data_IF_160751726746
#
_entry.id   IF_160751726746
#
_cell.length_a   1.000
_cell.length_b   1.000
_cell.length_c   1.000
_cell.angle_alpha   90.00
_cell.angle_beta   90.00
_cell.angle_gamma   90.00
#
_symmetry.space_group_name_H-M   'P 1'
#
loop_
_entity.id
_entity.type
_entity.pdbx_description
1 polymer ?
#
# COMPACT_ATOMS: atom_id res chain seq x y z
N UNK A 1 -22.36 -22.13 10.87
CA UNK A 1 -23.23 -22.85 10.13
C UNK A 1 -22.18 -24.34 10.20
N UNK A 2 -22.97 -24.97 11.24
CA UNK A 2 -22.21 -26.55 10.83
C UNK A 2 -23.25 -27.45 10.49
N UNK A 3 -23.89 -28.42 9.63
CA UNK A 3 -24.57 -29.36 9.64
C UNK A 3 -24.67 -30.30 10.63
N UNK A 4 -25.63 -30.27 10.84
CA UNK A 4 -26.36 -31.21 12.26
C UNK A 4 -26.17 -32.69 11.83
N UNK A 5 -25.41 -33.02 10.70
CA UNK A 5 -24.90 -34.50 10.22
C UNK A 5 -23.51 -35.16 10.14
N UNK A 6 -22.60 -33.84 10.36
CA UNK A 6 -21.31 -34.40 10.44
C UNK A 6 -20.88 -34.83 12.26
N UNK A 7 -22.04 -36.15 12.12
CA UNK A 7 -22.34 -36.48 13.45
C UNK A 7 -21.90 -37.99 13.54
N UNK A 8 -21.17 -38.23 13.92
CA UNK A 8 -21.00 -39.98 13.97
C UNK A 8 -20.98 -40.17 15.99
N UNK A 9 -21.06 -41.36 16.64
CA UNK A 9 -20.31 -41.28 18.27
C UNK A 9 -19.12 -41.08 18.58
N UNK A 10 -18.21 -41.33 17.51
CA UNK A 10 -16.66 -40.96 17.62
C UNK A 10 -15.95 -39.73 17.11
N UNK A 11 -17.15 -38.76 15.84
CA UNK A 11 -16.15 -38.07 15.31
C UNK A 11 -17.44 -36.58 15.47
N UNK A 12 -17.07 -35.73 16.52
CA UNK A 12 -17.77 -34.24 15.96
C UNK A 12 -17.02 -33.15 16.37
N UNK A 13 -17.57 -32.80 14.40
CA UNK A 13 -16.73 -31.63 14.07
C UNK A 13 -16.67 -30.41 14.60
N UNK A 14 -17.51 -29.95 15.76
CA UNK A 14 -17.53 -29.05 16.48
C UNK A 14 -16.40 -29.06 17.51
N UNK A 15 -16.85 -30.00 17.57
CA UNK A 15 -15.68 -30.20 19.38
C UNK A 15 -14.47 -30.29 19.01
N UNK A 16 -14.05 -30.69 17.47
CA UNK A 16 -12.61 -31.05 16.79
C UNK A 16 -12.02 -29.63 16.74
N UNK A 17 -13.19 -28.90 15.66
CA UNK A 17 -12.82 -27.34 15.45
C UNK A 17 -11.60 -26.87 17.30
N UNK A 18 -13.00 -27.07 18.15
CA UNK A 18 -12.41 -26.59 19.29
C UNK A 18 -11.40 -26.95 20.00
N UNK A 19 -11.42 -28.17 19.99
CA UNK A 19 -9.75 -28.94 20.73
C UNK A 19 -8.66 -29.12 19.92
N UNK A 20 -8.82 -29.08 19.08
CA UNK A 20 -7.72 -29.32 17.68
C UNK A 20 -7.04 -27.79 17.02
N UNK A 21 -7.92 -27.31 16.97
CA UNK A 21 -7.70 -26.26 16.76
C UNK A 21 -7.58 -24.85 17.36
N UNK A 22 -8.66 -24.48 17.91
CA UNK A 22 -8.95 -22.97 19.06
C UNK A 22 -8.15 -23.26 19.66
N UNK A 23 -7.74 -24.42 20.56
CA UNK A 23 -7.43 -23.80 21.51
C UNK A 23 -5.76 -23.69 21.42
N UNK A 24 -5.00 -24.48 20.51
CA UNK A 24 -4.10 -23.68 19.97
C UNK A 24 -4.12 -22.32 19.21
N UNK A 25 -5.13 -21.61 18.44
CA UNK A 25 -5.37 -20.86 17.86
C UNK A 25 -5.26 -19.23 19.11
N UNK A 26 -6.17 -19.56 20.09
CA UNK A 26 -6.29 -18.74 21.11
C UNK A 26 -4.84 -18.15 22.00
N UNK A 27 -4.04 -19.30 21.75
CA UNK A 27 -2.45 -19.00 22.68
C UNK A 27 -1.78 -17.91 21.74
N UNK A 28 -1.63 -18.14 20.54
CA UNK A 28 -1.35 -17.27 19.49
C UNK A 28 -1.63 -15.90 19.07
N UNK A 29 -3.18 -15.76 19.71
CA UNK A 29 -3.63 -14.19 19.25
C UNK A 29 -4.65 -14.62 18.18
N UNK A 30 -5.10 -16.05 17.96
CA UNK A 30 -6.13 -16.44 16.62
C UNK A 30 -7.79 -16.51 16.49
N UNK A 31 -7.81 -16.50 18.34
CA UNK A 31 -8.86 -17.32 18.87
C UNK A 31 -10.18 -16.54 17.60
N UNK A 32 -10.17 -15.70 18.05
CA UNK A 32 -11.59 -14.42 17.34
C UNK A 32 -11.97 -14.54 15.98
N UNK A 33 -11.24 -15.47 15.21
CA UNK A 33 -11.25 -15.83 13.65
C UNK A 33 -12.67 -16.54 13.62
N UNK A 34 -14.07 -16.43 12.90
CA UNK A 34 -14.56 -17.10 12.72
C UNK A 34 -14.30 -18.75 12.16
N UNK A 35 -15.35 -19.64 13.39
CA UNK A 35 -15.17 -21.05 13.04
C UNK A 35 -15.12 -21.44 11.62
N UNK A 36 -16.45 -20.95 10.89
CA UNK A 36 -16.46 -20.80 9.17
C UNK A 36 -15.32 -20.65 8.52
N UNK A 37 -14.59 -20.15 8.60
CA UNK A 37 -13.30 -20.09 7.97
C UNK A 37 -12.43 -21.65 8.21
N UNK A 38 -12.95 -22.54 9.53
CA UNK A 38 -12.26 -24.10 9.05
C UNK A 38 -13.29 -24.54 7.78
N UNK A 39 -14.22 -24.38 8.08
CA UNK A 39 -15.32 -25.06 7.08
C UNK A 39 -14.86 -24.89 5.47
N UNK A 40 -14.78 -23.73 5.68
CA UNK A 40 -14.40 -22.83 4.70
C UNK A 40 -13.17 -23.57 3.55
N UNK A 41 -12.12 -23.83 4.91
CA UNK A 41 -11.06 -24.78 4.29
C UNK A 41 -10.89 -25.67 4.37
N UNK A 42 -11.75 -26.67 4.60
CA UNK A 42 -12.51 -28.40 4.64
C UNK A 42 -13.21 -28.04 3.18
N UNK A 43 -13.90 -27.13 2.96
CA UNK A 43 -14.77 -26.95 1.87
C UNK A 43 -13.52 -27.15 0.19
N UNK A 44 -12.76 -26.29 0.59
CA UNK A 44 -11.73 -25.58 -0.50
C UNK A 44 -10.68 -27.14 -0.54
N UNK A 45 -10.35 -27.81 0.23
CA UNK A 45 -9.41 -28.46 0.18
C UNK A 45 -9.91 -29.85 -0.23
N UNK A 46 -11.87 -30.17 0.33
CA UNK A 46 -12.17 -31.24 -0.65
C UNK A 46 -12.41 -31.00 -1.94
N UNK A 47 -13.52 -30.16 -1.87
CA UNK A 47 -14.54 -29.89 -3.44
C UNK A 47 -13.85 -28.74 -3.76
N UNK A 48 -12.64 -28.14 -4.00
CA UNK A 48 -12.15 -27.27 -4.92
C UNK A 48 -12.73 -25.81 -4.61
N UNK A 49 -13.60 -25.34 -3.52
CA UNK A 49 -14.79 -24.33 -3.58
C UNK A 49 -15.13 -23.78 -1.90
N UNK A 50 -15.16 -22.34 -1.83
CA UNK A 50 -15.95 -22.00 -0.69
C UNK A 50 -17.12 -21.69 -0.73
N UNK A 51 -17.90 -22.35 -1.64
CA UNK A 51 -19.50 -22.01 -1.66
C UNK A 51 -19.97 -22.18 -0.28
N UNK A 52 -21.04 -21.63 0.17
CA UNK A 52 -21.97 -21.89 1.08
C UNK A 52 -22.43 -23.47 0.66
N UNK A 53 -22.54 -23.82 -0.28
CA UNK A 53 -23.72 -25.08 -0.87
C UNK A 53 -22.13 -26.52 -0.69
N UNK A 54 -21.36 -26.26 -0.67
CA UNK A 54 -20.12 -27.00 -0.61
C UNK A 54 -19.97 -27.38 0.84
N UNK A 55 -19.84 -26.52 1.49
CA UNK A 55 -19.85 -25.97 3.15
C UNK A 55 -20.91 -26.65 4.07
N UNK A 56 -22.23 -27.06 3.60
CA UNK A 56 -23.23 -27.40 3.70
C UNK A 56 -22.99 -28.79 3.71
N UNK A 57 -22.60 -29.54 2.40
CA UNK A 57 -22.85 -30.29 1.57
C UNK A 57 -21.34 -31.58 2.02
N UNK A 58 -20.62 -30.68 2.52
CA UNK A 58 -19.19 -31.45 3.18
C UNK A 58 -19.60 -33.53 3.91
N UNK A 59 -19.36 -34.14 2.93
CA UNK A 59 -18.96 -35.78 2.94
C UNK A 59 -18.34 -35.66 4.81
N UNK A 60 -19.26 -36.35 5.53
CA UNK A 60 -18.47 -36.68 6.58
C UNK A 60 -17.78 -37.81 6.53
N UNK A 61 -17.53 -38.54 5.54
CA UNK A 61 -16.03 -39.89 5.85
C UNK A 61 -14.87 -38.88 4.90
N UNK A 62 -15.16 -37.92 4.09
CA UNK A 62 -14.34 -36.81 3.50
C UNK A 62 -13.72 -35.79 4.53
N UNK A 63 -14.48 -35.35 5.42
CA UNK A 63 -14.13 -34.65 6.49
C UNK A 63 -12.80 -35.36 7.26
N UNK A 64 -13.82 -36.56 7.72
CA UNK A 64 -12.97 -37.76 8.65
C UNK A 64 -11.29 -37.80 7.79
N UNK A 65 -11.10 -37.99 6.57
CA UNK A 65 -10.00 -38.04 6.21
C UNK A 65 -9.05 -37.60 6.12
N UNK A 66 -9.68 -36.43 5.66
CA UNK A 66 -8.93 -35.06 5.20
C UNK A 66 -8.62 -34.18 6.18
N UNK A 67 -9.60 -34.28 7.49
CA UNK A 67 -9.41 -33.93 8.53
C UNK A 67 -7.64 -33.15 9.13
N UNK A 68 -6.74 -34.23 9.47
CA UNK A 68 -5.71 -33.92 10.44
C UNK A 68 -4.60 -33.13 9.07
N UNK A 69 -5.04 -33.49 8.07
CA UNK A 69 -4.08 -32.43 6.78
C UNK A 69 -4.59 -31.28 6.60
N UNK A 70 -6.13 -30.51 6.51
CA UNK A 70 -6.46 -29.67 6.60
C UNK A 70 -6.53 -28.64 8.04
N UNK A 71 -6.40 -29.58 9.33
CA UNK A 71 -5.54 -28.69 10.20
C UNK A 71 -4.30 -28.35 10.25
N UNK A 72 -3.87 -28.95 9.94
CA UNK A 72 -2.18 -28.93 10.12
C UNK A 72 -2.13 -27.70 8.76
N UNK A 73 -2.41 -27.70 7.54
CA UNK A 73 -2.34 -26.94 6.58
C UNK A 73 -2.99 -25.46 6.87
N UNK A 74 -3.99 -25.59 7.91
CA UNK A 74 -4.67 -24.28 8.26
C UNK A 74 -3.57 -23.46 9.46
N UNK A 75 -2.73 -24.17 10.09
CA UNK A 75 -2.19 -23.64 11.16
C UNK A 75 -0.77 -23.31 10.83
N UNK A 76 -0.33 -24.08 9.41
CA UNK A 76 0.93 -23.73 8.78
C UNK A 76 0.83 -22.43 8.36
N UNK A 77 -0.40 -22.20 7.32
CA UNK A 77 -0.85 -20.82 6.70
C UNK A 77 -0.90 -19.46 7.50
N UNK A 78 -1.30 -19.70 8.90
CA UNK A 78 -1.69 -18.87 10.53
C UNK A 78 0.19 -18.57 10.44
N UNK A 79 0.42 -19.25 10.43
CA UNK A 79 2.59 -19.30 11.12
C UNK A 79 3.17 -18.50 9.81
N UNK A 80 2.33 -18.88 8.75
CA UNK A 80 3.43 -18.07 7.22
C UNK A 80 3.04 -16.44 7.12
N UNK A 81 1.58 -16.09 7.32
CA UNK A 81 1.10 -15.01 7.24
C UNK A 81 1.97 -14.45 9.14
N UNK A 82 1.63 -15.12 9.71
CA UNK A 82 2.59 -13.94 11.28
C UNK A 82 4.02 -14.07 10.84
N UNK A 83 4.91 -14.73 10.04
CA UNK A 83 6.30 -14.87 9.84
C UNK A 83 5.95 -13.50 8.71
N UNK A 84 5.93 -14.03 7.50
CA UNK A 84 6.37 -13.25 6.37
C UNK A 84 5.14 -11.87 6.28
N UNK A 85 3.94 -11.96 6.50
CA UNK A 85 3.14 -10.83 5.96
C UNK A 85 2.31 -9.89 7.40
N UNK A 86 3.20 -10.17 8.71
CA UNK A 86 3.43 -8.96 9.76
C UNK A 86 1.86 -9.08 10.19
N UNK A 87 1.04 -10.22 9.66
CA UNK A 87 -0.30 -10.45 10.39
C UNK A 87 -0.10 -10.73 11.85
N UNK A 88 0.41 -10.19 12.98
CA UNK A 88 0.54 -10.91 14.52
C UNK A 88 0.07 -12.00 15.57
N UNK A 89 -1.68 -10.81 14.84
CA UNK A 89 -2.94 -11.71 15.19
C UNK A 89 -4.44 -11.39 14.52
N UNK A 90 -5.16 -12.11 15.31
CA UNK A 90 -6.27 -12.04 14.63
C UNK A 90 -6.94 -10.43 13.30
N UNK A 91 -6.92 -9.64 14.35
CA UNK A 91 -7.46 -8.44 13.87
C UNK A 91 -6.54 -7.52 13.28
N UNK A 92 -5.21 -8.09 12.60
CA UNK A 92 -4.65 -7.69 11.92
C UNK A 92 -4.77 -8.79 10.40
N UNK A 93 -5.40 -9.49 10.21
CA UNK A 93 -5.53 -9.86 9.09
C UNK A 93 -6.65 -9.13 7.87
N UNK A 94 -6.00 -8.53 7.25
CA UNK A 94 -7.07 -8.14 6.17
C UNK A 94 -8.34 -8.72 5.84
N UNK A 95 -8.41 -9.80 5.35
CA UNK A 95 -9.48 -10.70 5.52
C UNK A 95 -9.30 -11.91 5.67
N UNK A 96 -10.07 -12.55 6.87
CA UNK A 96 -9.95 -13.82 7.33
C UNK A 96 -10.01 -14.82 5.97
N UNK A 97 -10.71 -14.61 4.98
CA UNK A 97 -10.73 -15.29 3.54
C UNK A 97 -9.11 -15.89 3.31
N UNK A 98 -8.48 -14.68 3.79
CA UNK A 98 -7.17 -15.60 3.18
C UNK A 98 -6.59 -16.62 3.59
N UNK A 99 -7.00 -17.02 5.20
CA UNK A 99 -6.32 -17.95 5.40
C UNK A 99 -7.00 -19.48 4.66
N UNK A 100 -8.14 -19.67 4.30
CA UNK A 100 -8.31 -20.81 3.87
C UNK A 100 -7.27 -21.48 2.32
N UNK A 101 -7.69 -20.03 1.67
CA UNK A 101 -6.98 -19.88 0.06
C UNK A 101 -5.29 -20.38 0.70
N UNK A 102 -4.70 -19.84 1.43
CA UNK A 102 -3.25 -20.08 1.70
C UNK A 102 -3.20 -21.68 2.09
N UNK A 103 -4.08 -21.76 3.12
CA UNK A 103 -4.33 -23.38 3.89
C UNK A 103 -4.68 -24.61 2.68
N UNK A 104 -5.08 -23.49 1.57
CA UNK A 104 -5.80 -24.57 0.43
C UNK A 104 -3.92 -25.12 -0.46
N UNK A 105 -3.28 -23.86 -0.43
CA UNK A 105 -1.88 -23.85 -1.48
C UNK A 105 -0.89 -25.11 -0.18
N UNK A 106 -1.16 -25.21 1.16
CA UNK A 106 -0.63 -25.91 2.07
C UNK A 106 -1.01 -27.18 1.55
N UNK A 107 -1.91 -27.23 1.57
CA UNK A 107 -3.17 -28.90 1.56
C UNK A 107 -2.21 -29.95 0.12
N UNK A 108 -2.32 -28.76 -0.48
CA UNK A 108 -2.29 -29.17 -2.38
C UNK A 108 -0.64 -29.82 -2.43
N UNK A 109 0.06 -28.76 -1.55
CA UNK A 109 1.78 -29.20 -1.91
C UNK A 109 2.15 -30.27 -0.67
N UNK A 110 1.59 -30.40 0.22
CA UNK A 110 2.01 -31.17 1.54
C UNK A 110 3.19 -30.27 2.19
N UNK A 111 2.91 -29.19 2.11
CA UNK A 111 3.51 -28.47 3.11
C UNK A 111 3.23 -27.59 3.64
N UNK A 112 4.53 -26.95 4.64
CA UNK A 112 4.33 -26.37 6.14
C UNK A 112 4.26 -24.50 6.35
N UNK A 113 5.50 -24.35 4.88
CA UNK A 113 5.62 -23.51 3.98
C UNK A 113 5.83 -23.29 2.70
N UNK A 114 5.39 -21.92 2.02
CA UNK A 114 5.41 -21.67 0.71
C UNK A 114 6.72 -22.11 -0.02
N UNK A 115 6.74 -22.63 -1.14
CA UNK A 115 8.01 -22.95 -1.85
C UNK A 115 8.88 -21.62 -2.33
N UNK A 116 10.23 -21.42 -2.34
CA UNK A 116 10.95 -19.99 -2.65
C UNK A 116 10.72 -19.82 -4.14
N UNK A 117 10.19 -20.46 -4.84
CA UNK A 117 10.08 -20.05 -6.42
C UNK A 117 8.45 -19.89 -6.76
N UNK A 118 7.54 -20.11 -5.48
CA UNK A 118 6.31 -19.41 -5.31
C UNK A 118 6.40 -18.13 -4.32
N UNK A 119 7.13 -17.70 -3.55
CA UNK A 119 6.89 -17.13 -2.44
C UNK A 119 6.41 -15.19 -3.24
N UNK A 120 7.43 -15.39 -4.19
CA UNK A 120 7.04 -13.60 -4.92
C UNK A 120 5.47 -13.50 -5.43
N UNK A 121 5.25 -15.02 -5.64
CA UNK A 121 3.42 -14.77 -6.12
C UNK A 121 2.53 -14.77 -5.43
N UNK A 122 2.86 -15.90 -4.00
CA UNK A 122 2.16 -15.43 -2.93
C UNK A 122 2.29 -14.43 -2.18
N UNK A 123 2.62 -13.41 -1.96
CA UNK A 123 3.24 -12.32 -1.39
C UNK A 123 2.30 -11.37 -2.28
N UNK A 124 2.60 -11.04 -3.41
CA UNK A 124 1.88 -10.35 -4.69
C UNK A 124 0.40 -10.32 -4.14
N UNK A 125 0.48 -11.56 -4.23
CA UNK A 125 -0.89 -11.78 -4.03
C UNK A 125 -1.76 -11.67 -2.75
N UNK A 126 -1.40 -12.08 -1.29
CA UNK A 126 -1.54 -11.46 -0.13
C UNK A 126 -1.68 -10.00 -0.66
N UNK A 127 -0.61 -8.86 -0.77
CA UNK A 127 -0.92 -7.28 -0.29
C UNK A 127 -1.85 -6.89 -1.97
N UNK A 128 -1.96 -7.58 -2.99
CA UNK A 128 -2.98 -7.14 -3.82
C UNK A 128 -4.61 -7.15 -3.00
N UNK A 129 -4.80 -8.68 -2.83
CA UNK A 129 -6.03 -8.75 -2.35
C UNK A 129 -6.29 -7.75 -0.93
N UNK A 130 -5.49 -7.22 0.01
CA UNK A 130 -5.47 -6.63 0.98
C UNK A 130 -5.80 -5.11 0.80
N UNK A 131 -5.50 -4.11 -0.70
CA UNK A 131 -5.30 -2.96 -0.93
C UNK A 131 -6.18 -2.77 -2.25
N UNK A 132 -6.60 -3.81 -3.08
CA UNK A 132 -7.51 -4.04 -3.84
C UNK A 132 -9.40 -3.79 -3.18
N UNK A 133 -9.16 -4.31 -2.16
CA UNK A 133 -10.07 -4.94 -1.19
C UNK A 133 -11.37 -6.08 -1.65
N UNK A 134 -10.51 -6.69 -2.26
CA UNK A 134 -10.98 -7.96 -3.20
C UNK A 134 -11.81 -8.67 -2.59
N UNK A 135 -11.71 -8.83 -1.41
CA UNK A 135 -12.71 -9.64 -0.92
C UNK A 135 -13.93 -8.84 0.12
N UNK A 136 -13.88 -7.79 -0.14
CA UNK A 136 -15.00 -7.15 0.55
C UNK A 136 -16.70 -7.43 0.21
N UNK A 137 -16.50 -8.13 -0.73
CA UNK A 137 -17.93 -8.82 -1.25
C UNK A 137 -17.47 -9.77 -2.10
N UNK A 138 -18.79 -10.69 -1.88
CA UNK A 138 -18.75 -11.88 -2.49
C UNK A 138 -17.33 -12.67 -2.03
N UNK A 139 -17.18 -12.87 -1.08
CA UNK A 139 -15.46 -13.65 -0.91
C UNK A 139 -15.40 -14.77 -1.25
N UNK A 140 -16.47 -15.72 -0.54
CA UNK A 140 -16.71 -17.27 -0.97
C UNK A 140 -15.91 -17.46 -2.77
N UNK A 141 -16.87 -16.70 -3.65
CA UNK A 141 -16.45 -16.55 -5.03
C UNK A 141 -15.10 -16.26 -5.46
N UNK A 142 -14.41 -15.48 -4.31
CA UNK A 142 -13.00 -14.92 -4.85
C UNK A 142 -12.38 -15.49 -4.42
N UNK A 143 -12.45 -16.57 -3.03
CA UNK A 143 -11.73 -17.69 -2.55
C UNK A 143 -11.32 -18.56 -3.46
N UNK A 144 -13.08 -19.05 -4.16
CA UNK A 144 -12.89 -20.10 -5.32
C UNK A 144 -11.45 -19.49 -6.45
N UNK A 145 -12.17 -18.28 -7.24
CA UNK A 145 -11.50 -17.93 -8.14
C UNK A 145 -9.53 -18.25 -7.74
N UNK A 146 -9.27 -17.54 -6.56
CA UNK A 146 -8.16 -17.31 -5.81
C UNK A 146 -7.50 -18.92 -5.85
N UNK A 147 -8.13 -19.56 -5.12
CA UNK A 147 -7.44 -21.64 -5.50
C UNK A 147 -7.19 -21.96 -6.81
N UNK A 148 -7.63 -21.14 -8.02
CA UNK A 148 -7.67 -21.72 -8.92
C UNK A 148 -6.21 -20.62 -9.86
N UNK A 149 -6.09 -19.72 -9.06
CA UNK A 149 -5.17 -18.90 -9.23
C UNK A 149 -3.59 -19.48 -8.41
N UNK A 150 -3.81 -20.27 -7.28
CA UNK A 150 -3.24 -21.33 -6.08
C UNK A 150 -2.61 -22.18 -7.24
N UNK A 151 -3.93 -23.16 -7.92
CA UNK A 151 -3.36 -24.56 -8.65
C UNK A 151 -2.06 -23.93 -9.77
N UNK A 152 -2.42 -22.89 -10.63
CA UNK A 152 -1.58 -22.38 -11.68
C UNK A 152 -0.09 -21.72 -11.10
N UNK A 153 -0.10 -21.46 -9.74
CA UNK A 153 1.08 -21.02 -9.17
C UNK A 153 2.14 -22.42 -8.73
N UNK A 154 0.95 -23.40 -8.42
CA UNK A 154 1.49 -24.78 -8.01
C UNK A 154 2.27 -25.38 -9.15
N UNK A 155 1.23 -25.31 -10.34
CA UNK A 155 1.93 -25.90 -11.67
C UNK A 155 3.15 -25.48 -12.51
N UNK A 156 3.73 -24.38 -11.52
CA UNK A 156 5.17 -23.33 -12.48
C UNK A 156 4.96 -22.71 -13.25
N UNK A 157 3.30 -21.91 -13.28
CA UNK A 157 3.18 -20.82 -14.17
C UNK A 157 3.38 -19.49 -13.58
N UNK A 158 3.62 -18.59 -14.52
CA UNK A 158 4.09 -16.77 -14.01
C UNK A 158 2.69 -16.56 -13.73
N UNK A 159 1.83 -16.41 -12.77
CA UNK A 159 0.69 -15.99 -13.06
C UNK A 159 0.48 -14.48 -12.52
N UNK A 160 -0.06 -13.54 -13.55
CA UNK A 160 -0.21 -12.38 -13.31
C UNK A 160 -1.49 -11.70 -12.21
N UNK A 161 -1.15 -11.18 -11.17
CA UNK A 161 -2.41 -11.17 -10.09
C UNK A 161 -2.61 -9.56 -10.25
N UNK A 162 -3.75 -9.25 -11.33
CA UNK A 162 -3.84 -8.00 -11.94
C UNK A 162 -5.17 -7.68 -10.82
N UNK A 163 -4.98 -7.58 -9.31
CA UNK A 163 -6.00 -7.00 -8.23
C UNK A 163 -5.51 -5.50 -8.80
N UNK A 164 -6.16 -4.51 -8.88
CA UNK A 164 -6.23 -3.09 -9.40
C UNK A 164 -6.37 -2.83 -7.72
N UNK A 165 -5.38 -2.24 -7.17
CA UNK A 165 -5.17 -1.78 -5.59
C UNK A 165 -5.88 -0.80 -5.41
N UNK A 166 -7.14 -0.31 -4.71
CA UNK A 166 -7.83 0.77 -4.42
C UNK A 166 -7.30 1.79 -3.23
N UNK A 167 -5.46 2.46 -3.69
CA UNK A 167 -4.95 2.77 -2.88
C UNK A 167 -4.54 4.47 -3.15
N UNK A 168 -4.10 5.67 -2.42
CA UNK A 168 -4.14 6.94 -2.54
C UNK A 168 -2.94 7.12 -1.44
N UNK A 169 -2.39 8.71 -1.06
CA UNK A 169 -2.06 8.95 -0.42
C UNK A 169 -3.61 10.05 0.69
N UNK A 170 -4.48 10.14 0.00
CA UNK A 170 -5.69 10.96 0.38
C UNK A 170 -6.25 9.74 0.96
N UNK A 171 -6.57 8.56 0.32
CA UNK A 171 -7.24 7.49 0.77
C UNK A 171 -6.26 6.81 2.40
N UNK A 172 -5.42 6.96 2.27
CA UNK A 172 -4.53 6.51 3.61
C UNK A 172 -4.66 7.41 4.56
N UNK A 173 -4.72 8.59 3.99
CA UNK A 173 -5.40 9.34 5.24
C UNK A 173 -6.59 9.72 6.09
N UNK A 174 -7.48 9.17 4.83
CA UNK A 174 -8.94 9.86 5.55
C UNK A 174 -9.39 8.69 6.06
N UNK A 175 -8.67 7.17 5.90
CA UNK A 175 -9.22 5.96 6.11
C UNK A 175 -8.87 6.09 7.49
N UNK A 176 -9.95 5.13 8.27
CA UNK A 176 -9.97 5.72 9.76
C UNK A 176 -9.83 4.46 10.95
N UNK A 177 -8.64 4.72 11.62
CA UNK A 177 -8.14 3.31 12.39
C UNK A 177 -9.32 2.45 12.57
N UNK A 178 -10.56 2.76 13.67
CA UNK A 178 -11.69 2.07 14.05
C UNK A 178 -12.46 1.20 13.05
N UNK A 179 -12.33 1.15 11.32
CA UNK A 179 -13.11 0.63 10.92
C UNK A 179 -12.30 -1.17 10.67
N UNK A 180 -12.37 -1.86 11.68
CA UNK A 180 -11.50 -3.03 11.73
C UNK A 180 -11.97 -4.11 10.81
N UNK A 181 -12.60 -3.81 9.95
CA UNK A 181 -13.31 -4.58 8.72
C UNK A 181 -12.08 -4.23 7.50
N UNK A 182 -11.77 -3.23 7.78
CA UNK A 182 -11.11 -2.30 6.59
C UNK A 182 -9.54 -2.96 6.34
N UNK A 183 -9.46 -3.62 4.45
CA UNK A 183 -8.34 -4.49 4.37
C UNK A 183 -7.02 -3.24 4.02
N UNK A 184 -7.27 -2.16 3.66
CA UNK A 184 -6.39 -1.46 3.65
C UNK A 184 -6.01 -0.88 5.24
N UNK A 185 -6.74 -0.92 6.22
CA UNK A 185 -6.12 -0.58 7.53
C UNK A 185 -5.56 -1.88 7.96
N UNK A 186 -5.65 -2.53 7.64
CA UNK A 186 -5.23 -4.03 8.26
C UNK A 186 -3.83 -4.53 7.42
N UNK A 187 -3.97 -3.66 6.87
CA UNK A 187 -2.63 -4.15 5.57
C UNK A 187 -1.30 -3.18 5.96
N UNK A 188 -1.79 -1.30 6.58
CA UNK A 188 -1.16 -0.72 7.25
C UNK A 188 -0.53 -1.55 8.48
N UNK A 189 -1.22 -2.19 9.48
CA UNK A 189 -0.85 -2.44 9.91
C UNK A 189 0.21 -3.98 10.23
N UNK A 190 -0.17 -4.59 9.03
CA UNK A 190 1.00 -5.66 8.98
C UNK A 190 1.60 -5.13 8.29
N UNK A 191 1.77 -4.60 7.18
CA UNK A 191 3.08 -3.43 6.94
C UNK A 191 4.08 -3.17 7.89
N UNK A 192 3.71 -2.04 9.05
CA UNK A 192 4.55 -1.79 9.96
C UNK A 192 5.21 -2.75 10.73
N UNK A 193 4.03 -3.69 10.72
CA UNK A 193 4.63 -4.93 11.85
C UNK A 193 5.66 -5.90 11.31
N UNK A 194 5.52 -6.11 9.62
CA UNK A 194 6.82 -6.59 8.98
C UNK A 194 7.96 -5.74 9.02
N UNK A 195 8.16 -4.38 9.01
CA UNK A 195 9.15 -3.87 9.72
C UNK A 195 9.84 -3.67 10.89
N UNK A 196 9.44 -4.83 11.53
CA UNK A 196 9.78 -5.07 12.87
C UNK A 196 9.79 -3.70 14.16
N UNK A 197 9.20 -2.88 14.16
CA UNK A 197 9.11 -1.66 15.06
C UNK A 197 9.62 -1.64 16.00
N UNK A 198 10.85 -0.74 16.52
CA UNK A 198 11.45 -0.69 17.35
C UNK A 198 11.03 0.40 18.38
N UNK A 199 11.34 -0.19 19.78
CA UNK A 199 10.95 0.77 21.00
C UNK A 199 11.83 2.16 20.63
N UNK A 200 10.76 3.48 20.96
CA UNK A 200 11.42 4.75 20.75
C UNK A 200 12.66 5.09 21.83
N UNK A 201 12.46 4.62 22.80
CA UNK A 201 13.39 5.14 23.84
C UNK A 201 15.10 4.23 24.08
N UNK A 202 15.03 3.33 23.22
CA UNK A 202 15.79 1.75 23.81
C UNK A 202 16.02 0.77 22.13
N UNK A 203 15.34 1.41 21.47
CA UNK A 203 15.86 0.35 20.04
C UNK A 203 15.39 -0.99 19.77
N UNK A 204 14.70 -1.50 21.34
CA UNK A 204 14.50 -2.93 21.13
C UNK A 204 13.36 -2.92 20.19
N UNK A 205 13.61 -4.42 19.57
CA UNK A 205 11.90 -4.81 19.02
C UNK A 205 10.67 -5.01 19.94
N UNK A 206 9.46 -4.48 19.11
CA UNK A 206 8.28 -3.96 20.32
C UNK A 206 7.62 -5.73 19.67
N UNK A 207 7.26 -6.90 21.27
CA UNK A 207 6.33 -7.63 20.48
C UNK A 207 5.06 -7.39 20.33
N UNK A 208 4.62 -7.28 19.24
CA UNK A 208 3.26 -6.90 18.92
C UNK A 208 2.10 -8.49 18.91
N UNK A 209 2.80 -9.49 19.76
CA UNK A 209 2.37 -10.74 20.09
C UNK A 209 1.10 -10.42 21.65
N UNK A 210 1.59 -9.70 22.24
CA UNK A 210 1.02 -9.22 23.84
C UNK A 210 -0.82 -8.42 23.58
N UNK A 211 -1.28 -8.63 24.53
CA UNK A 211 -2.76 -8.56 24.57
C UNK A 211 -2.97 -7.11 24.65
N UNK A 212 -2.06 -6.41 24.51
CA UNK A 212 -2.19 -4.70 24.83
C UNK A 212 -2.46 -4.24 23.22
N UNK A 213 -1.85 -4.90 22.31
CA UNK A 213 -2.52 -4.86 20.66
C UNK A 213 -3.41 -5.38 20.86
N UNK A 214 -4.48 -6.30 21.07
CA UNK A 214 -6.28 -6.61 20.84
C UNK A 214 -7.11 -5.44 21.42
N UNK A 215 -8.30 -5.64 20.76
CA UNK A 215 -9.47 -4.99 20.85
C UNK A 215 -9.33 -3.41 20.13
N UNK A 216 -8.24 -3.19 19.57
CA UNK A 216 -7.92 -1.58 19.30
C UNK A 216 -8.19 -0.54 19.97
N UNK A 217 -7.58 -1.13 21.19
CA UNK A 217 -7.50 -0.26 22.46
C UNK A 217 -5.66 0.49 21.78
N UNK A 218 -5.76 -0.12 20.56
CA UNK A 218 -4.46 0.81 19.60
C UNK A 218 -5.10 2.27 19.39
N UNK A 219 -6.28 2.69 19.59
CA UNK A 219 -6.58 4.06 19.24
C UNK A 219 -5.72 4.94 20.72
N UNK A 220 -4.99 4.73 21.31
CA UNK A 220 -3.77 4.89 22.17
C UNK A 220 -2.71 5.45 21.70
N UNK A 221 -2.13 4.82 20.74
CA UNK A 221 -0.67 5.04 19.97
C UNK A 221 -0.59 6.03 18.94
N UNK A 222 -1.09 7.09 19.14
CA UNK A 222 -1.07 8.41 18.31
C UNK A 222 0.44 8.73 18.09
N UNK A 223 0.93 8.93 17.31
CA UNK A 223 2.19 9.64 17.10
C UNK A 223 1.84 11.05 17.76
N UNK A 224 0.77 12.02 17.00
CA UNK A 224 0.37 13.30 17.60
C UNK A 224 -0.54 13.01 18.89
N UNK A 225 -0.73 13.04 20.03
CA UNK A 225 -1.57 13.22 20.59
C UNK A 225 -3.29 13.80 20.61
N UNK A 226 -3.98 12.47 20.81
CA UNK A 226 -5.48 12.89 20.72
C UNK A 226 -5.78 13.94 21.14
N UNK A 227 -5.38 15.02 22.36
CA UNK A 227 -5.59 15.57 23.53
C UNK A 227 -5.34 17.07 22.84
N UNK A 228 -4.04 16.82 21.87
CA UNK A 228 -3.34 18.03 21.12
C UNK A 228 -3.66 18.27 20.30
N UNK A 229 -4.35 17.64 19.03
CA UNK A 229 -5.00 17.57 18.35
C UNK A 229 -6.32 18.44 18.11
N UNK A 230 -6.50 17.94 19.66
CA UNK A 230 -8.63 18.58 19.90
C UNK A 230 -8.10 20.07 20.05
N UNK A 231 -7.07 20.63 20.69
CA UNK A 231 -6.87 22.18 21.10
C UNK A 231 -6.41 22.74 20.12
N UNK A 232 -6.14 22.06 18.62
CA UNK A 232 -5.88 22.56 16.99
C UNK A 232 -6.98 22.68 16.04
N UNK A 233 -8.05 22.42 17.15
CA UNK A 233 -9.61 22.20 15.97
C UNK A 233 -9.47 21.05 15.28
N UNK A 234 -8.72 20.28 15.54
CA UNK A 234 -9.00 19.16 14.23
C UNK A 234 -10.36 18.40 14.78
N UNK A 235 -11.02 18.05 13.82
CA UNK A 235 -11.75 16.93 13.99
C UNK A 235 -11.96 15.71 14.28
N UNK A 236 -13.06 14.92 14.87
CA UNK A 236 -13.10 13.39 15.35
C UNK A 236 -12.66 12.92 14.11
N UNK A 237 -13.21 13.30 13.13
CA UNK A 237 -12.42 12.35 12.03
C UNK A 237 -11.14 12.80 11.14
N UNK A 238 -10.19 13.63 11.32
CA UNK A 238 -9.47 13.65 11.01
C UNK A 238 -8.63 13.32 12.03
N UNK A 239 -8.27 13.09 13.06
CA UNK A 239 -8.00 13.22 14.35
C UNK A 239 -8.09 10.84 14.17
N UNK A 240 -8.26 10.05 13.60
CA UNK A 240 -8.65 8.69 13.50
C UNK A 240 -7.85 8.18 11.93
N UNK A 241 -7.45 9.22 11.37
CA UNK A 241 -6.51 8.55 10.60
C UNK A 241 -5.19 7.82 11.10
N UNK A 242 -5.21 6.44 10.26
CA UNK A 242 -4.47 5.39 10.06
C UNK A 242 -2.53 6.32 9.92
N UNK A 243 -2.54 7.45 9.60
CA UNK A 243 -0.96 7.70 9.43
C UNK A 243 -1.07 8.72 9.93
N UNK A 244 -1.61 8.52 11.57
CA UNK A 244 -1.48 9.27 13.00
C UNK A 244 -0.98 7.87 14.08
N UNK A 245 -1.07 6.30 13.64
CA UNK A 245 -0.89 5.59 14.43
C UNK A 245 0.44 4.61 13.91
N UNK A 246 1.22 4.49 15.26
CA UNK A 246 2.22 3.46 15.25
C UNK A 246 2.39 2.57 16.33
N UNK A 247 3.18 1.75 16.47
CA UNK A 247 2.81 0.98 17.30
C UNK A 247 3.98 1.70 18.99
N UNK A 248 3.07 1.61 20.03
CA UNK A 248 3.96 2.17 21.22
C UNK A 248 3.95 1.50 21.83
N UNK A 249 4.68 0.79 22.95
CA UNK A 249 3.91 -0.05 24.15
C UNK A 249 3.67 1.19 25.52
N UNK A 250 2.40 0.02 25.87
CA UNK A 250 1.45 0.76 27.33
C UNK A 250 2.61 1.42 27.98
N UNK A 251 3.48 1.30 28.56
CA UNK A 251 4.09 2.06 29.51
C UNK A 251 4.41 3.14 29.15
N UNK A 252 5.30 3.11 27.64
CA UNK A 252 5.96 4.12 26.97
C UNK A 252 4.56 5.23 26.29
N UNK A 253 3.85 4.81 26.17
CA UNK A 253 2.63 5.69 25.89
C UNK A 253 2.07 6.40 27.20
N UNK A 254 1.97 5.61 28.44
CA UNK A 254 1.52 6.56 29.66
C UNK A 254 2.11 7.24 29.87
N UNK A 255 3.58 7.50 29.32
CA UNK A 255 4.67 8.36 29.84
C UNK A 255 4.77 9.17 29.08
N UNK A 256 4.23 9.49 27.32
CA UNK A 256 4.17 10.26 27.03
C UNK A 256 2.93 11.04 26.98
N UNK A 257 1.80 10.55 27.51
CA UNK A 257 0.37 11.55 27.71
C UNK A 257 0.02 12.55 26.87
N UNK A 258 0.44 13.40 26.51
CA UNK A 258 0.47 14.63 26.14
C UNK A 258 1.15 15.45 25.25
N UNK A 259 2.19 14.65 26.00
CA UNK A 259 3.23 16.09 25.31
C UNK A 259 3.75 15.72 23.50
N UNK A 260 3.44 16.92 23.00
CA UNK A 260 3.40 17.20 21.50
C UNK A 260 4.78 15.93 20.65
N UNK A 261 4.07 15.95 19.56
CA UNK A 261 4.99 14.96 18.60
C UNK A 261 6.73 16.02 18.82
N UNK A 262 6.73 16.83 18.64
CA UNK A 262 8.05 18.03 18.31
C UNK A 262 8.87 18.03 19.60
N UNK A 263 7.92 17.85 20.74
CA UNK A 263 9.34 17.99 22.23
C UNK A 263 9.32 16.21 22.26
N UNK A 264 8.57 15.44 21.70
CA UNK A 264 8.98 14.10 22.45
C UNK A 264 9.74 13.75 21.79
N UNK A 265 10.07 13.72 20.19
CA UNK A 265 10.99 13.31 19.05
C UNK A 265 12.28 14.80 18.84
N UNK A 266 11.59 15.20 19.11
CA UNK A 266 13.34 16.53 19.84
C UNK A 266 13.84 16.36 20.85
N UNK A 267 13.15 15.44 21.62
CA UNK A 267 14.02 14.85 23.10
C UNK A 267 14.82 13.60 22.60
N UNK A 268 14.36 12.73 22.07
CA UNK A 268 14.94 12.07 21.55
C UNK A 268 15.80 11.66 20.24
N UNK A 269 15.87 12.39 19.48
CA UNK A 269 16.97 13.26 18.38
C UNK A 269 18.06 13.27 18.73
N UNK A 270 18.29 13.80 20.64
CA UNK A 270 19.18 14.50 21.06
C UNK A 270 20.21 12.63 22.00
N UNK A 271 18.96 12.31 22.18
CA UNK A 271 19.54 11.23 23.46
C UNK A 271 19.33 9.93 22.91
N UNK A 272 19.18 9.05 21.71
CA UNK A 272 19.37 8.46 21.44
C UNK A 272 19.69 8.12 19.95
N UNK A 273 20.90 7.16 20.08
CA UNK A 273 21.66 6.95 19.16
C UNK A 273 21.74 6.64 17.79
N UNK A 274 20.33 5.45 18.03
CA UNK A 274 19.74 5.06 16.47
C UNK A 274 18.38 5.44 16.03
N UNK A 275 17.70 7.13 16.35
CA UNK A 275 16.93 7.65 16.22
C UNK A 275 16.57 7.41 15.07
N UNK A 276 17.18 7.72 13.84
CA UNK A 276 16.95 7.62 12.57
C UNK A 276 16.07 6.02 12.27
N UNK A 277 17.04 5.09 12.81
CA UNK A 277 16.31 3.54 12.66
C UNK A 277 15.28 3.59 13.12
N UNK A 278 15.03 4.18 14.26
CA UNK A 278 13.61 3.67 15.40
C UNK A 278 12.56 4.17 14.09
N UNK A 279 12.83 5.65 13.60
CA UNK A 279 11.59 6.69 13.07
C UNK A 279 11.42 5.34 11.75
N UNK A 280 12.59 4.93 10.73
CA UNK A 280 12.47 4.03 9.75
C UNK A 280 11.54 3.07 10.14
N UNK A 281 11.78 2.13 11.21
CA UNK A 281 11.14 1.01 11.56
C UNK A 281 9.44 1.16 11.80
N UNK A 282 9.12 2.40 11.84
CA UNK A 282 7.52 2.93 11.93
C UNK A 282 7.61 3.36 10.91
N UNK A 283 7.99 4.13 9.98
CA UNK A 283 7.78 4.77 8.52
C UNK A 283 7.40 6.45 8.85
N UNK A 284 8.34 6.77 9.76
CA UNK A 284 8.10 7.89 10.48
C UNK A 284 8.97 9.25 10.16
N UNK A 285 8.27 10.03 9.02
CA UNK A 285 9.49 10.98 8.40
C UNK A 285 10.34 11.92 9.55
N UNK A 286 11.29 11.87 9.30
CA UNK A 286 12.37 12.81 10.27
C UNK A 286 13.62 13.47 9.30
N UNK A 287 13.37 13.76 7.98
CA UNK A 287 14.00 14.75 7.83
C UNK A 287 14.07 16.06 8.22
N UNK A 288 14.75 17.25 8.01
CA UNK A 288 14.65 18.33 8.55
C UNK A 288 13.14 19.26 8.14
N UNK A 289 12.64 18.89 6.84
CA UNK A 289 11.31 19.54 7.17
C UNK A 289 10.21 18.46 7.15
N UNK A 290 10.13 17.69 8.00
CA UNK A 290 9.06 16.69 8.77
C UNK A 290 8.18 17.49 9.73
N UNK A 291 7.11 17.48 9.19
CA UNK A 291 6.22 18.02 10.31
C UNK A 291 6.27 18.08 11.67
N UNK A 292 7.05 16.86 12.32
CA UNK A 292 7.09 16.51 13.53
C UNK A 292 7.98 17.13 14.46
N UNK A 293 8.89 18.07 13.32
CA UNK A 293 9.57 18.94 14.03
C UNK A 293 8.71 20.28 14.73
N UNK A 294 7.51 20.94 14.00
CA UNK A 294 6.66 22.02 14.22
C UNK A 294 5.26 21.75 14.34
N UNK A 295 5.30 20.64 15.09
CA UNK A 295 3.98 20.29 15.32
C UNK A 295 2.93 20.00 13.96
N UNK A 296 3.47 20.45 12.87
CA UNK A 296 2.37 20.58 11.50
C UNK A 296 2.11 18.72 11.32
N UNK A 297 0.54 18.67 11.56
CA UNK A 297 0.17 17.54 11.52
C UNK A 297 -0.49 16.96 10.05
N UNK A 298 -0.56 18.35 9.50
CA UNK A 298 -1.17 18.30 8.06
C UNK A 298 -0.20 17.60 6.91
N UNK A 299 1.24 18.44 7.54
CA UNK A 299 2.65 18.00 6.77
C UNK A 299 3.32 16.54 6.74
N UNK A 300 2.92 16.60 8.36
CA UNK A 300 3.32 15.18 8.32
C UNK A 300 2.49 14.29 7.75
N UNK A 301 1.15 14.07 7.88
CA UNK A 301 0.17 12.71 7.14
C UNK A 301 0.58 12.82 6.01
N UNK A 302 0.90 13.75 5.25
CA UNK A 302 1.07 13.88 3.81
C UNK A 302 2.52 13.04 3.30
N UNK A 303 3.71 13.32 4.13
CA UNK A 303 4.79 12.90 4.21
C UNK A 303 5.23 11.56 4.57
N UNK A 304 4.16 11.46 5.17
CA UNK A 304 3.99 10.06 6.04
C UNK A 304 3.45 9.07 5.16
N UNK A 305 2.17 9.34 4.32
CA UNK A 305 1.42 8.94 3.49
C UNK A 305 2.01 8.46 2.10
N UNK A 306 3.06 9.90 1.44
CA UNK A 306 3.75 9.08 0.43
C UNK A 306 4.59 8.02 0.73
N UNK A 307 5.71 7.93 2.14
CA UNK A 307 6.58 6.89 2.35
C UNK A 307 5.54 5.34 2.75
N UNK A 308 4.31 5.42 3.36
CA UNK A 308 3.44 4.33 3.38
C UNK A 308 3.42 3.73 1.60
N UNK A 309 2.70 4.58 0.81
CA UNK A 309 2.38 4.63 -0.45
C UNK A 309 3.26 3.67 -1.01
N UNK A 310 4.48 4.14 -1.24
CA UNK A 310 5.97 4.22 -1.76
C UNK A 310 5.82 2.49 -0.82
N UNK A 311 5.86 2.52 0.09
CA UNK A 311 6.23 0.42 0.11
C UNK A 311 5.15 -0.20 -0.19
N UNK A 312 3.85 0.19 -0.13
CA UNK A 312 2.68 -0.97 -0.62
C UNK A 312 2.71 -0.84 -2.24
N UNK A 313 3.28 0.20 -3.11
CA UNK A 313 3.35 -0.12 -4.33
C UNK A 313 4.61 -1.22 -4.79
N UNK A 314 5.63 -0.95 -4.21
CA UNK A 314 6.68 -2.24 -3.69
C UNK A 314 6.81 -3.57 -4.36
N UNK A 315 5.36 -3.74 -2.31
CA UNK A 315 4.87 -4.75 -1.96
C UNK A 315 4.20 -5.66 -3.38
N UNK A 316 3.68 -4.71 -4.14
CA UNK A 316 2.35 -5.21 -5.09
C UNK A 316 3.07 -5.51 -6.73
N UNK A 317 4.71 -4.94 -6.94
CA UNK A 317 5.60 -5.55 -7.42
C UNK A 317 4.83 -4.15 -8.88
N UNK A 318 4.32 -2.70 -8.45
CA UNK A 318 3.76 -1.66 -9.32
C UNK A 318 5.48 -1.39 -9.70
N UNK A 319 6.36 -0.63 -8.10
CA UNK A 319 7.71 -0.27 -8.44
C UNK A 319 9.02 -0.96 -9.26
N UNK A 320 8.41 -2.30 -9.11
CA UNK A 320 9.47 -3.42 -9.89
C UNK A 320 9.26 -3.27 -11.33
N UNK A 321 8.39 -2.90 -11.63
CA UNK A 321 8.21 -2.94 -13.29
C UNK A 321 8.86 -1.32 -13.57
N UNK A 322 8.16 -0.39 -13.43
CA UNK A 322 9.13 0.70 -13.48
C UNK A 322 10.43 1.17 -13.48
N UNK A 323 11.18 0.25 -12.04
CA UNK A 323 12.32 0.57 -11.79
C UNK A 323 13.04 -0.37 -12.87
N UNK A 324 12.91 -1.44 -13.40
CA UNK A 324 12.81 -2.47 -14.42
C UNK A 324 13.08 -1.69 -15.57
N UNK A 325 11.96 -0.85 -15.95
CA UNK A 325 12.18 -0.03 -17.08
C UNK A 325 13.10 0.79 -17.69
N UNK A 326 13.57 2.13 -15.98
CA UNK A 326 14.09 2.50 -16.07
C UNK A 326 15.36 2.05 -15.43
N UNK A 327 15.94 1.00 -15.34
CA UNK A 327 17.10 0.31 -15.21
C UNK A 327 17.61 -0.49 -16.53
N UNK A 328 16.12 -0.96 -17.35
CA UNK A 328 17.05 -0.98 -18.86
C UNK A 328 16.71 -0.70 -19.71
N UNK A 329 16.05 0.62 -19.72
CA UNK A 329 15.83 1.51 -21.12
C UNK A 329 15.33 2.92 -20.09
N UNK A 330 16.17 3.67 -19.47
CA UNK A 330 15.68 4.61 -19.04
C UNK A 330 15.85 6.03 -20.21
N UNK A 331 15.82 5.98 -20.64
CA UNK A 331 15.44 6.76 -22.14
C UNK A 331 13.95 6.60 -22.39
N UNK A 332 13.68 5.19 -22.37
CA UNK A 332 12.15 5.42 -23.20
C UNK A 332 11.23 5.64 -21.70
N UNK A 333 11.65 5.57 -20.74
CA UNK A 333 10.60 5.74 -19.39
C UNK A 333 10.60 7.23 -19.09
N UNK A 334 11.44 7.90 -19.61
CA UNK A 334 11.55 9.48 -19.02
C UNK A 334 10.58 9.98 -20.52
N UNK A 335 10.90 9.18 -21.74
CA UNK A 335 9.80 9.87 -23.02
C UNK A 335 8.47 9.56 -22.65
N UNK A 336 8.05 8.12 -22.14
CA UNK A 336 6.73 7.80 -21.69
C UNK A 336 6.28 8.60 -20.77
N UNK A 337 7.08 9.36 -19.50
CA UNK A 337 6.55 9.87 -18.18
C UNK A 337 6.21 11.37 -19.04
N UNK A 338 7.22 11.98 -19.86
CA UNK A 338 6.58 13.10 -20.69
C UNK A 338 5.83 12.93 -21.23
N UNK A 339 5.62 12.15 -22.13
CA UNK A 339 3.97 11.99 -22.78
C UNK A 339 3.21 12.16 -21.74
N UNK A 340 2.86 11.13 -20.72
CA UNK A 340 2.00 10.88 -19.49
C UNK A 340 1.70 12.58 -19.22
N UNK A 341 2.86 13.33 -18.76
CA UNK A 341 2.55 14.76 -17.98
C UNK A 341 2.07 15.34 -19.00
N UNK A 342 2.24 15.36 -20.84
CA UNK A 342 1.38 16.30 -21.24
C UNK A 342 0.13 16.16 -21.88
N UNK A 343 0.28 14.85 -21.45
CA UNK A 343 -1.35 14.26 -21.82
C UNK A 343 -2.30 14.65 -20.48
N UNK A 344 -1.64 14.78 -19.71
CA UNK A 344 -2.46 14.87 -17.93
C UNK A 344 -3.02 16.20 -18.24
N UNK A 345 -1.49 17.26 -18.83
CA UNK A 345 -2.02 18.62 -18.68
C UNK A 345 -3.11 19.41 -19.57
N UNK A 346 -3.07 18.58 -20.85
CA UNK A 346 -4.30 18.79 -21.81
C UNK A 346 -5.59 18.13 -21.37
N UNK A 347 -5.67 16.61 -20.65
CA UNK A 347 -6.91 16.70 -20.67
C UNK A 347 -7.25 17.42 -19.38
N UNK A 348 -6.88 17.77 -18.11
CA UNK A 348 -7.33 18.43 -17.53
C UNK A 348 -7.55 19.81 -17.31
N UNK A 349 -6.87 20.50 -18.60
CA UNK A 349 -6.94 22.47 -19.34
C UNK A 349 -7.90 21.95 -19.92
N UNK A 350 -8.24 21.31 -20.76
CA UNK A 350 -8.82 21.27 -21.79
C UNK A 350 -11.13 20.75 -21.27
N UNK A 351 -10.35 19.94 -20.56
CA UNK A 351 -12.18 20.04 -19.69
C UNK A 351 -12.06 20.95 -18.78
N UNK A 352 -11.15 21.54 -18.24
CA UNK A 352 -11.27 23.68 -17.68
C UNK A 352 -11.97 24.44 -18.22
N UNK A 353 -11.47 24.40 -19.83
CA UNK A 353 -11.63 25.45 -20.82
C UNK A 353 -12.83 25.17 -21.75
N UNK A 354 -13.62 24.06 -21.30
CA UNK A 354 -15.01 23.67 -21.67
C UNK A 354 -15.07 23.39 -23.59
N UNK A 355 -13.81 23.32 -24.14
CA UNK A 355 -14.06 22.59 -24.98
C UNK A 355 -12.92 23.75 -26.20
N UNK A 356 -12.75 25.13 -25.08
CA UNK A 356 -11.67 26.35 -26.09
C UNK A 356 -10.07 25.45 -26.04
N UNK A 357 -9.75 27.02 -26.26
CA UNK A 357 -8.33 27.02 -26.44
C UNK A 357 -7.93 26.78 -25.20
N UNK A 358 -7.13 26.36 -23.82
CA UNK A 358 -6.49 26.62 -22.84
C UNK A 358 -5.29 27.48 -22.71
N UNK A 359 -4.93 27.74 -24.26
CA UNK A 359 -2.92 28.25 -24.23
C UNK A 359 -3.39 29.69 -23.31
N UNK A 360 -4.66 30.36 -23.47
CA UNK A 360 -5.02 31.64 -22.80
C UNK A 360 -4.70 31.65 -21.36
N UNK A 361 -5.06 30.62 -20.53
CA UNK A 361 -4.56 30.53 -19.49
C UNK A 361 -3.23 29.74 -18.87
N UNK A 362 -2.24 29.41 -20.17
CA UNK A 362 -0.78 29.33 -19.28
C UNK A 362 -0.09 30.53 -19.18
N UNK A 363 1.10 30.43 -18.73
CA UNK A 363 1.43 31.55 -17.75
C UNK A 363 2.74 32.27 -19.56
N UNK A 364 2.50 33.43 -19.30
CA UNK A 364 3.00 34.34 -20.24
C UNK A 364 4.58 33.80 -20.93
N UNK A 365 5.46 33.42 -19.97
CA UNK A 365 7.09 32.74 -20.42
C UNK A 365 7.02 31.52 -20.95
N UNK A 366 5.84 30.86 -20.54
CA UNK A 366 5.97 29.63 -21.10
C UNK A 366 5.40 30.09 -22.16
N UNK A 367 3.86 30.75 -22.79
CA UNK A 367 3.55 31.19 -23.78
C UNK A 367 4.47 31.43 -25.18
N UNK A 368 5.51 32.28 -24.59
CA UNK A 368 6.71 33.33 -25.49
C UNK A 368 7.61 32.18 -25.70
N UNK A 369 8.17 31.19 -25.05
CA UNK A 369 9.07 30.57 -25.39
C UNK A 369 8.56 29.05 -26.11
N UNK A 370 7.19 28.78 -25.84
CA UNK A 370 6.84 27.51 -26.81
C UNK A 370 6.58 28.36 -28.49
N UNK A 371 5.94 29.56 -28.48
CA UNK A 371 5.69 30.45 -29.57
C UNK A 371 7.25 30.44 -30.19
N UNK A 372 7.63 30.47 -29.31
CA UNK A 372 9.63 30.97 -30.24
C UNK A 372 9.91 29.58 -30.83
N UNK A 373 10.08 28.28 -29.84
CA UNK A 373 10.40 27.02 -30.35
C UNK A 373 9.47 26.56 -31.65
N UNK A 374 8.44 26.78 -31.53
CA UNK A 374 7.73 26.33 -32.64
C UNK A 374 7.60 27.40 -34.32
N UNK A 375 8.06 28.42 -33.90
CA UNK A 375 8.65 29.47 -34.99
C UNK A 375 10.06 29.02 -35.54
N UNK A 376 11.04 28.69 -34.66
CA UNK A 376 12.16 28.10 -35.19
C UNK A 376 12.01 26.65 -35.61
N UNK A 377 10.97 26.00 -35.55
CA UNK A 377 10.82 24.73 -36.03
C UNK A 377 10.11 24.84 -37.23
N UNK A 378 9.47 25.84 -37.17
CA UNK A 378 8.38 26.61 -38.79
C UNK A 378 9.39 27.04 -39.75
N UNK A 379 10.39 27.30 -39.08
CA UNK A 379 11.59 28.45 -39.81
C UNK A 379 12.75 27.00 -40.54
N UNK A 380 12.64 25.63 -40.14
CA UNK A 380 13.31 25.08 -40.46
C UNK A 380 12.84 24.15 -41.44
N UNK A 381 11.61 23.82 -41.20
CA UNK A 381 10.46 22.85 -42.12
C UNK A 381 9.22 23.76 -42.18
N UNK A 382 8.97 24.11 -43.24
CA UNK A 382 8.01 25.14 -43.61
C UNK A 382 6.68 24.20 -43.61
N UNK A 383 6.53 22.86 -43.98
CA UNK A 383 5.61 22.27 -43.87
C UNK A 383 5.02 21.77 -42.78
N UNK A 384 6.02 21.74 -41.11
CA UNK A 384 5.68 21.68 -39.76
C UNK A 384 4.21 22.61 -39.74
N UNK A 385 3.29 21.73 -39.10
CA UNK A 385 1.98 22.39 -39.01
C UNK A 385 1.60 22.12 -37.44
N UNK A 386 1.22 22.78 -36.38
CA UNK A 386 0.81 22.45 -35.10
C UNK A 386 -0.53 22.40 -34.92
N UNK A 387 -1.43 21.33 -34.66
CA UNK A 387 -2.65 21.31 -35.53
C UNK A 387 -3.85 21.39 -33.56
N UNK A 388 -3.12 21.10 -32.44
CA UNK A 388 -3.75 20.98 -31.58
C UNK A 388 -2.97 21.64 -30.70
N UNK A 389 -3.95 22.20 -28.98
CA UNK A 389 -3.54 22.84 -28.02
C UNK A 389 -2.27 21.68 -27.52
N UNK A 390 -2.67 19.92 -27.44
CA UNK A 390 -1.70 19.28 -26.90
C UNK A 390 -0.75 19.07 -28.03
N UNK A 391 -0.59 19.60 -28.94
CA UNK A 391 0.41 18.96 -29.85
C UNK A 391 1.97 20.63 -29.12
N UNK A 392 1.31 21.49 -29.14
CA UNK A 392 1.93 22.92 -28.34
C UNK A 392 2.80 22.33 -26.94
N UNK A 393 2.27 21.66 -26.49
CA UNK A 393 3.22 21.06 -25.47
C UNK A 393 4.20 20.11 -25.38
N UNK A 394 4.74 19.93 -26.69
CA UNK A 394 5.50 18.91 -27.29
C UNK A 394 6.88 19.82 -27.14
N UNK A 395 6.65 21.11 -27.27
CA UNK A 395 7.52 22.44 -27.06
C UNK A 395 7.78 22.80 -25.83
N UNK A 396 6.96 22.65 -24.93
CA UNK A 396 7.05 22.67 -23.33
C UNK A 396 9.16 21.72 -22.80
N UNK A 397 9.58 22.34 -22.22
CA UNK A 397 10.54 21.56 -21.47
C UNK A 397 9.79 21.30 -19.57
N UNK A 398 10.53 20.15 -19.12
CA UNK A 398 9.96 19.45 -17.61
C UNK A 398 9.97 20.64 -17.57
N UNK A 399 10.34 22.10 -17.01
CA UNK A 399 10.17 22.79 -16.10
C UNK A 399 8.76 23.63 -16.57
N UNK A 400 8.46 23.49 -17.75
CA UNK A 400 7.87 24.54 -17.80
C UNK A 400 6.52 23.96 -17.56
N UNK A 401 5.99 22.99 -17.97
CA UNK A 401 4.74 21.87 -17.11
C UNK A 401 5.11 21.70 -15.49
N UNK A 402 5.51 21.94 -14.73
CA UNK A 402 5.63 22.78 -13.13
C UNK A 402 4.98 23.92 -13.22
N UNK A 403 5.44 24.90 -14.09
CA UNK A 403 4.83 26.24 -14.08
C UNK A 403 3.31 26.55 -14.48
N UNK A 404 3.05 25.70 -15.80
CA UNK A 404 2.04 25.67 -16.29
C UNK A 404 0.69 24.64 -14.48
N UNK A 405 1.22 23.71 -14.36
CA UNK A 405 0.60 23.15 -13.11
C UNK A 405 0.41 23.86 -11.55
N UNK A 406 1.61 24.51 -11.62
CA UNK A 406 1.42 25.25 -10.44
C UNK A 406 0.78 26.72 -10.87
N UNK A 407 0.76 27.31 -11.67
CA UNK A 407 -0.39 28.53 -11.96
C UNK A 407 -1.34 28.52 -11.78
N UNK A 408 -1.89 27.08 -12.81
CA UNK A 408 -3.38 26.48 -12.68
C UNK A 408 -3.74 25.50 -11.97
N UNK A 409 -3.22 25.68 -10.35
CA UNK A 409 -3.72 25.01 -9.18
C UNK A 409 -5.06 24.76 -8.88
N UNK A 410 -5.96 25.77 -9.30
CA UNK A 410 -7.23 25.60 -9.20
C UNK A 410 -7.42 24.38 -9.99
N UNK A 411 -6.86 23.75 -11.11
CA UNK A 411 -7.04 22.54 -11.74
C UNK A 411 -6.74 21.25 -10.81
N UNK A 412 -5.33 21.53 -11.03
CA UNK A 412 -4.35 20.28 -10.97
C UNK A 412 -3.98 20.28 -8.98
N UNK A 413 -4.84 20.92 -8.58
CA UNK A 413 -4.59 20.97 -6.57
C UNK A 413 -5.51 19.63 -6.55
N UNK A 414 -6.06 18.90 -6.99
CA UNK A 414 -6.70 17.56 -6.16
C UNK A 414 -6.03 16.51 -6.40
N UNK A 415 -4.77 16.28 -7.79
CA UNK A 415 -4.12 15.50 -7.94
C UNK A 415 -2.57 15.45 -7.66
N UNK A 416 -2.69 16.79 -7.39
CA UNK A 416 -0.89 16.00 -6.38
C UNK A 416 -0.78 17.40 -5.16
N UNK A 417 -0.17 16.87 -4.46
CA UNK A 417 0.31 17.17 -2.95
C UNK A 417 0.06 18.45 -2.68
N UNK A 418 1.13 19.02 -3.59
CA UNK A 418 1.77 20.82 -2.84
C UNK A 418 2.24 21.06 -4.22
N UNK A 419 2.11 22.59 -4.57
CA UNK A 419 2.90 23.42 -5.30
C UNK A 419 4.70 22.86 -5.53
N UNK A 420 4.83 23.19 -4.19
CA UNK A 420 6.54 22.33 -3.58
C UNK A 420 6.87 21.30 -3.92
N UNK A 421 6.42 20.70 -3.88
CA UNK A 421 6.26 19.01 -4.57
C UNK A 421 6.70 18.74 -5.98
N UNK A 422 5.56 19.31 -6.70
CA UNK A 422 5.64 19.53 -7.77
C UNK A 422 7.28 20.20 -8.18
N UNK A 423 7.38 21.47 -8.04
CA UNK A 423 8.64 22.62 -8.51
C UNK A 423 9.92 20.65 -7.72
N UNK A 424 9.86 20.42 -6.92
CA UNK A 424 10.88 19.97 -6.97
C UNK A 424 11.16 18.46 -7.42
N UNK A 425 10.08 17.84 -7.61
CA UNK A 425 9.92 16.55 -8.16
C UNK A 425 10.23 16.86 -9.82
N UNK A 426 9.78 17.95 -10.63
CA UNK A 426 9.88 18.38 -11.97
C UNK A 426 11.88 18.31 -11.69
N UNK A 427 12.04 19.43 -10.62
CA UNK A 427 13.55 19.89 -10.88
C UNK A 427 14.43 18.35 -11.34
N UNK A 428 14.27 17.18 -10.06
CA UNK A 428 14.95 16.16 -10.11
C UNK A 428 14.78 15.65 -11.58
N UNK A 429 13.36 15.64 -12.01
CA UNK A 429 13.21 14.64 -13.17
C UNK A 429 13.97 15.33 -14.10
N UNK A 430 13.68 16.68 -14.35
CA UNK A 430 14.55 17.67 -15.25
C UNK A 430 16.23 17.41 -15.05
N UNK A 431 16.64 17.06 -14.09
CA UNK A 431 18.30 17.32 -14.50
C UNK A 431 18.64 15.88 -14.70
N UNK A 432 17.57 14.65 -14.51
CA UNK A 432 17.83 13.38 -14.87
C UNK A 432 17.95 13.14 -16.44
N UNK A 433 16.90 13.77 -16.98
CA UNK A 433 16.37 13.72 -18.29
C UNK A 433 17.15 14.73 -18.82
N UNK A 434 18.03 15.43 -18.50
CA UNK A 434 19.07 16.09 -19.21
C UNK A 434 20.35 15.59 -19.04
N UNK A 435 21.09 14.93 -17.91
CA UNK A 435 21.73 14.06 -17.98
C UNK A 435 21.64 12.96 -19.02
N UNK A 436 20.78 12.22 -18.83
CA UNK A 436 20.42 11.14 -20.16
C UNK A 436 20.73 11.97 -21.88
N UNK A 437 20.02 12.87 -21.78
CA UNK A 437 19.91 13.53 -23.35
C UNK A 437 21.17 13.39 -23.70
N UNK A 438 22.03 13.73 -22.63
CA UNK A 438 23.64 14.81 -23.17
C UNK A 438 24.51 13.19 -22.81
N UNK A 439 24.30 12.44 -22.82
CA UNK A 439 25.23 11.05 -22.14
C UNK A 439 26.27 11.30 -21.33
N UNK A 440 25.93 12.19 -20.58
CA UNK A 440 26.67 12.41 -19.18
C UNK A 440 26.83 11.36 -18.60
N UNK A 441 28.01 11.08 -17.73
CA UNK A 441 28.03 10.17 -16.60
C UNK A 441 27.28 10.73 -15.46
N UNK A 442 26.03 10.24 -15.37
CA UNK A 442 25.23 10.12 -14.54
C UNK A 442 25.54 9.61 -12.80
N UNK A 443 25.94 10.69 -11.89
CA UNK A 443 26.29 10.20 -10.45
C UNK A 443 24.89 9.50 -9.70
N UNK A 444 25.24 8.89 -8.87
CA UNK A 444 24.41 8.19 -8.02
C UNK A 444 23.42 8.97 -7.29
N UNK A 445 23.49 10.04 -7.05
CA UNK A 445 22.31 10.93 -6.60
C UNK A 445 21.37 11.28 -7.37
N UNK A 446 22.02 11.92 -8.83
CA UNK A 446 21.09 12.64 -9.63
C UNK A 446 20.15 11.02 -10.43
N UNK A 447 20.60 10.23 -10.50
CA UNK A 447 20.13 8.53 -10.77
C UNK A 447 18.57 8.91 -10.19
N UNK A 448 19.37 8.53 -8.64
CA UNK A 448 18.06 7.88 -7.64
C UNK A 448 17.10 9.21 -7.65
N UNK A 449 17.25 10.56 -7.64
CA UNK A 449 16.69 11.72 -7.64
C UNK A 449 15.23 11.89 -8.98
N UNK A 450 15.97 11.19 -9.83
CA UNK A 450 15.51 11.13 -11.48
C UNK A 450 14.63 10.09 -11.24
N UNK A 451 14.55 8.96 -10.56
CA UNK A 451 13.98 7.53 -10.39
C UNK A 451 12.82 8.14 -9.52
N UNK A 452 13.16 8.27 -8.45
CA UNK A 452 11.97 8.86 -7.94
C UNK A 452 10.79 9.96 -8.46
N UNK A 453 11.80 11.04 -9.09
CA UNK A 453 10.66 11.58 -9.49
C UNK A 453 9.78 11.43 -10.56
N UNK A 454 10.38 10.39 -11.65
CA UNK A 454 9.64 9.79 -12.76
C UNK A 454 8.35 9.10 -11.57
N UNK A 455 8.84 8.48 -10.76
CA UNK A 455 7.72 7.73 -9.89
C UNK A 455 7.23 8.26 -9.57
N UNK A 456 6.81 9.48 -8.89
CA UNK A 456 6.02 10.45 -8.40
C UNK A 456 5.32 10.58 -9.25
N UNK A 457 5.57 11.57 -10.29
CA UNK A 457 4.76 11.87 -11.72
C UNK A 457 4.18 10.79 -11.74
N UNK A 458 4.38 9.54 -11.95
CA UNK A 458 3.32 8.33 -12.54
C UNK A 458 2.18 8.15 -11.68
N UNK A 459 2.71 8.21 -10.27
CA UNK A 459 1.83 7.55 -9.16
C UNK A 459 0.71 8.80 -9.10
N UNK A 460 1.12 10.16 -9.35
CA UNK A 460 0.27 11.01 -8.84
C UNK A 460 -0.96 11.40 -10.18
N UNK A 461 -0.08 10.72 -11.53
CA UNK A 461 -1.28 10.87 -12.82
C UNK A 461 -1.84 9.62 -13.23
N UNK A 462 -1.20 9.16 -12.65
CA UNK A 462 -1.98 7.28 -13.35
C UNK A 462 -3.14 7.03 -12.66
N UNK A 463 -3.72 7.67 -11.65
CA UNK A 463 -5.05 7.16 -10.93
C UNK A 463 -6.34 6.98 -11.74
N UNK A 464 -6.30 7.38 -12.87
CA UNK A 464 -7.61 7.17 -13.80
C UNK A 464 -7.73 6.52 -15.01
N UNK A 465 -6.48 4.90 -15.36
CA UNK A 465 -6.87 3.97 -16.38
C UNK A 465 -7.44 2.71 -15.96
#
# INVERSE_FOLDING_TARGET
MVNANIWSRDFNLRSRIDEDIFEHLDQIGFGEIDRGTVTQTLALNIDGTCSTDAQKNLDPDDVRENWEDTKEAMISAIGYLRKQHGVKRSEFIPYEGMIPVLAYYMYETDRRNVDPDHQEQIDRWFWRVALSGRYSSSAQTRMTEDSKLVDRIIAGEDVEINFTPQISTERLKTTNIKRSTSGLRNAFLCLLARNRPLHFEDGSEIDLTENEYADFRLNKHHIFPNAYLRGLDYSKKERKSIMDITFIPAELNRRLSDTSAKEYFGRLANDVNEFERIMDSHLIPHDEDSGIWDNDYDTFQEQRAELVYSEFMELIGEYSALESDLRNDPQSAVKETEVLVRDFIDRELALASDGGTFWGEVPNDVNSNVQRRISEEQDSNPEFTVDSDRDKLDFCNVMDYAKIINARWDVFGDYLPSKSAVQTRFEDFAEFRNALAHHREIDRFTEMDGQVAIEWINSCITEEY
#
